data_IF_786783590453
#
_entry.id   IF_786783590453
#
_cell.length_a   1.000
_cell.length_b   1.000
_cell.length_c   1.000
_cell.angle_alpha   90.00
_cell.angle_beta   90.00
_cell.angle_gamma   90.00
#
_symmetry.space_group_name_H-M   'P 1'
#
loop_
_entity.id
_entity.type
_entity.pdbx_description
1 polymer ?
#
# COMPACT_ATOMS: atom_id res chain seq x y z
N UNK A 1 -16.46 16.08 -49.35
CA UNK A 1 -16.58 16.17 -47.69
C UNK A 1 -15.57 14.67 -47.21
N UNK A 2 -14.61 14.63 -46.29
CA UNK A 2 -13.97 13.73 -45.68
C UNK A 2 -14.97 13.48 -44.77
N UNK A 3 -15.19 12.14 -44.56
CA UNK A 3 -15.99 11.15 -43.61
C UNK A 3 -15.38 11.16 -41.96
N UNK A 4 -16.02 12.29 -41.55
CA UNK A 4 -15.70 12.63 -39.94
C UNK A 4 -15.75 11.10 -39.39
N UNK A 5 -14.88 10.69 -39.29
CA UNK A 5 -14.72 9.06 -38.21
C UNK A 5 -15.08 10.12 -37.05
N UNK A 6 -15.88 8.76 -36.42
CA UNK A 6 -16.18 9.12 -34.36
C UNK A 6 -15.13 8.52 -34.13
N UNK A 7 -14.31 9.81 -33.43
CA UNK A 7 -13.17 9.23 -32.28
C UNK A 7 -13.57 8.15 -31.59
N UNK A 8 -12.32 6.64 -31.41
CA UNK A 8 -12.58 5.78 -30.89
C UNK A 8 -11.95 5.44 -29.68
N UNK A 9 -12.43 5.78 -28.35
CA UNK A 9 -11.62 5.41 -27.16
C UNK A 9 -11.54 4.41 -26.55
N UNK A 10 -10.27 3.42 -26.66
CA UNK A 10 -10.29 1.77 -25.86
C UNK A 10 -9.55 1.70 -24.75
N UNK A 11 -10.19 1.36 -23.51
CA UNK A 11 -9.35 0.82 -22.77
C UNK A 11 -9.76 -0.83 -22.35
N UNK A 12 -8.20 -1.09 -22.20
CA UNK A 12 -8.18 -2.81 -22.12
C UNK A 12 -7.02 -3.34 -20.92
N UNK A 13 -7.57 -3.82 -20.06
CA UNK A 13 -8.80 -4.66 -19.70
C UNK A 13 -9.61 -3.95 -19.33
N UNK A 14 -11.29 -3.81 -19.47
CA UNK A 14 -12.37 -2.38 -19.06
C UNK A 14 -12.50 -3.61 -17.45
N UNK A 15 -12.06 -4.49 -17.00
CA UNK A 15 -12.39 -5.05 -15.91
C UNK A 15 -10.57 -5.36 -15.51
N UNK A 16 -10.21 -5.53 -14.67
CA UNK A 16 -9.10 -5.86 -13.87
C UNK A 16 -8.39 -5.63 -12.67
N UNK A 17 -8.05 -6.21 -11.95
CA UNK A 17 -7.43 -5.34 -10.72
C UNK A 17 -6.79 -4.12 -10.09
N UNK A 18 -6.76 -3.44 -9.67
CA UNK A 18 -6.07 -2.43 -9.72
C UNK A 18 -4.79 -2.35 -9.49
N UNK A 19 -4.04 -3.80 -9.14
CA UNK A 19 -2.28 -3.73 -9.54
C UNK A 19 -2.21 -4.12 -10.54
N UNK A 20 -2.84 -3.83 -11.76
CA UNK A 20 -3.16 -4.95 -12.95
C UNK A 20 -2.96 -3.38 -14.18
N UNK A 21 -1.85 -3.88 -14.75
CA UNK A 21 -2.19 -2.39 -15.78
C UNK A 21 -2.75 -2.86 -16.66
N UNK A 22 -3.54 -1.29 -17.59
CA UNK A 22 -4.64 -1.10 -18.25
C UNK A 22 -3.94 -0.51 -19.69
N UNK A 23 -4.27 -0.93 -20.98
CA UNK A 23 -3.29 -0.33 -21.89
C UNK A 23 -4.91 1.04 -22.48
N UNK A 24 -4.64 2.49 -23.12
CA UNK A 24 -5.47 3.11 -23.44
C UNK A 24 -4.92 3.85 -24.87
N UNK A 25 -5.79 3.53 -25.61
CA UNK A 25 -5.79 3.75 -27.15
C UNK A 25 -6.96 5.30 -27.46
N UNK A 26 -6.63 6.23 -28.43
CA UNK A 26 -7.36 6.47 -28.42
C UNK A 26 -7.27 6.60 -30.50
N UNK A 27 -8.14 6.34 -31.27
CA UNK A 27 -7.94 6.38 -32.43
C UNK A 27 -8.95 7.41 -33.18
N UNK A 28 -8.92 6.82 -34.62
CA UNK A 28 -10.10 7.89 -35.16
C UNK A 28 -9.59 9.51 -34.99
N UNK A 29 -8.74 10.26 -34.85
CA UNK A 29 -8.43 10.93 -34.84
C UNK A 29 -7.40 11.77 -35.99
N UNK A 30 -7.75 13.46 -36.71
CA UNK A 30 -7.09 13.67 -37.41
C UNK A 30 -5.73 13.50 -37.49
N UNK A 31 -5.04 13.27 -38.33
CA UNK A 31 -3.36 13.12 -38.27
C UNK A 31 -2.84 14.47 -37.36
N UNK A 32 -2.13 14.49 -36.23
CA UNK A 32 -1.10 15.28 -35.28
C UNK A 32 -1.89 16.37 -34.80
N UNK A 33 -3.14 15.63 -34.21
CA UNK A 33 -4.36 16.38 -33.13
C UNK A 33 -4.04 16.46 -31.98
N UNK A 34 -3.51 17.54 -31.36
CA UNK A 34 -3.56 17.67 -30.19
C UNK A 34 -4.93 17.18 -29.29
N UNK A 35 -4.55 16.38 -28.24
CA UNK A 35 -5.50 16.11 -27.48
C UNK A 35 -5.20 15.56 -25.89
N UNK A 36 -6.13 15.61 -25.41
CA UNK A 36 -5.92 15.72 -23.80
C UNK A 36 -6.67 14.23 -23.00
N UNK A 37 -5.87 13.40 -22.92
CA UNK A 37 -6.72 12.25 -22.08
C UNK A 37 -6.49 12.39 -21.01
N UNK A 38 -8.11 12.47 -20.27
CA UNK A 38 -7.99 12.85 -18.57
C UNK A 38 -9.27 11.35 -18.37
N UNK A 39 -8.24 10.98 -16.98
CA UNK A 39 -9.18 10.17 -16.11
C UNK A 39 -10.21 10.85 -14.88
N UNK A 40 -11.23 10.20 -14.69
CA UNK A 40 -12.09 10.67 -13.25
C UNK A 40 -12.58 9.91 -12.84
N UNK A 41 -12.46 9.66 -11.24
CA UNK A 41 -12.95 9.14 -10.48
C UNK A 41 -13.57 9.73 -9.11
N UNK A 42 -14.46 9.10 -8.88
CA UNK A 42 -15.36 9.75 -7.43
C UNK A 42 -15.04 8.45 -6.28
N UNK A 43 -13.82 9.10 -5.12
CA UNK A 43 -13.72 7.98 -4.41
C UNK A 43 -15.27 7.80 -3.35
N UNK A 44 -15.09 6.87 -2.99
CA UNK A 44 -16.30 6.64 -1.45
C UNK A 44 -16.83 7.36 -0.80
N UNK A 45 -15.72 8.12 -0.01
CA UNK A 45 -15.58 9.40 0.66
C UNK A 45 -16.46 10.86 -0.40
N UNK A 46 -17.12 10.17 -1.55
CA UNK A 46 -17.43 11.56 -2.31
C UNK A 46 -16.66 12.21 -3.45
N UNK A 47 -15.51 12.75 -3.15
CA UNK A 47 -14.52 13.75 -3.80
C UNK A 47 -14.41 12.89 -4.72
N UNK A 48 -14.17 13.99 -5.83
CA UNK A 48 -13.87 13.74 -7.23
C UNK A 48 -11.36 13.39 -7.46
N UNK A 49 -11.38 12.68 -7.88
CA UNK A 49 -9.72 12.52 -8.50
C UNK A 49 -9.54 12.53 -9.54
N UNK A 50 -8.79 13.53 -10.02
CA UNK A 50 -8.10 13.12 -11.81
C UNK A 50 -7.07 13.03 -12.17
N UNK A 51 -6.51 12.65 -13.21
CA UNK A 51 -5.18 12.87 -13.83
C UNK A 51 -5.63 12.88 -14.68
N UNK A 52 -4.23 13.76 -15.70
CA UNK A 52 -4.38 13.67 -17.35
C UNK A 52 -3.14 14.19 -17.93
N UNK A 53 -3.03 13.19 -18.89
CA UNK A 53 -2.03 13.70 -20.14
C UNK A 53 -2.40 14.37 -21.44
N UNK A 54 -1.37 15.30 -22.12
CA UNK A 54 -1.38 15.81 -23.67
C UNK A 54 -0.70 15.20 -24.36
N UNK A 55 -1.38 14.72 -25.30
CA UNK A 55 -1.06 13.80 -26.60
C UNK A 55 -0.94 14.51 -27.72
N UNK A 56 -0.48 13.96 -28.55
CA UNK A 56 -0.84 14.38 -30.15
C UNK A 56 -0.45 13.15 -30.96
N UNK A 57 -1.54 12.83 -31.81
CA UNK A 57 -1.67 11.32 -32.16
C UNK A 57 -0.74 11.83 -33.44
N UNK A 58 -0.06 10.55 -34.27
CA UNK A 58 0.20 9.91 -34.91
C UNK A 58 -0.50 10.67 -36.33
N UNK A 59 0.28 9.91 -37.39
CA UNK A 59 -0.18 10.35 -38.85
C UNK A 59 -1.42 9.76 -39.35
N UNK A 60 -1.28 8.45 -38.79
CA UNK A 60 -2.66 7.20 -38.94
C UNK A 60 -3.58 8.07 -38.03
N UNK A 61 -3.52 9.07 -37.14
CA UNK A 61 -5.00 9.43 -36.24
C UNK A 61 -4.78 8.77 -34.78
N UNK A 62 -3.88 7.93 -34.56
CA UNK A 62 -3.82 7.17 -32.79
C UNK A 62 -3.05 8.19 -32.16
N UNK A 63 -3.37 7.65 -30.91
CA UNK A 63 -3.05 7.94 -29.37
C UNK A 63 -2.56 6.88 -28.93
N UNK A 64 -1.78 5.83 -28.52
CA UNK A 64 -1.60 4.83 -26.91
C UNK A 64 -0.50 5.33 -26.38
N UNK A 65 -1.05 5.25 -25.09
CA UNK A 65 -0.84 5.67 -23.93
C UNK A 65 0.77 4.65 -23.24
N UNK A 66 0.45 3.72 -23.67
CA UNK A 66 1.62 2.85 -23.23
C UNK A 66 3.12 3.21 -23.95
N UNK A 67 2.76 3.88 -25.43
CA UNK A 67 4.11 3.99 -26.44
C UNK A 67 4.33 4.99 -26.78
N UNK A 68 3.17 6.33 -26.58
CA UNK A 68 3.17 7.62 -26.82
C UNK A 68 3.22 8.65 -25.53
N UNK A 69 4.67 9.59 -25.48
CA UNK A 69 4.90 10.39 -24.56
C UNK A 69 3.63 11.30 -24.28
N UNK A 70 3.31 11.61 -22.99
CA UNK A 70 2.63 13.02 -22.47
C UNK A 70 3.61 13.95 -22.44
N UNK A 71 3.10 14.75 -22.99
CA UNK A 71 3.70 16.05 -23.30
C UNK A 71 3.54 17.21 -22.06
N UNK A 72 2.71 16.59 -21.43
CA UNK A 72 2.30 17.27 -20.00
C UNK A 72 0.62 17.08 -19.40
N UNK A 73 0.25 17.92 -18.68
CA UNK A 73 -0.43 17.59 -17.36
C UNK A 73 0.07 17.36 -16.13
N UNK A 74 -0.74 16.56 -15.96
CA UNK A 74 -0.37 15.49 -14.12
C UNK A 74 0.89 15.00 -14.48
N UNK A 75 1.24 14.34 -15.04
CA UNK A 75 2.71 13.38 -15.48
C UNK A 75 2.89 13.74 -17.00
N UNK A 76 4.68 13.10 -17.43
CA UNK A 76 4.74 13.57 -18.17
C UNK A 76 5.59 12.21 -18.90
N UNK A 77 6.15 12.07 -20.16
CA UNK A 77 6.85 11.11 -20.50
C UNK A 77 5.73 9.79 -21.04
N UNK A 78 6.35 8.49 -21.58
CA UNK A 78 5.69 7.18 -21.71
C UNK A 78 5.86 6.85 -20.42
N UNK A 79 3.78 7.13 -19.69
CA UNK A 79 3.66 6.61 -18.37
C UNK A 79 2.28 5.77 -18.69
N UNK A 80 1.97 4.64 -19.07
CA UNK A 80 1.07 3.63 -19.08
C UNK A 80 -0.09 3.97 -18.15
N UNK A 81 0.67 4.07 -16.89
CA UNK A 81 -0.53 4.26 -15.71
C UNK A 81 -0.57 5.57 -14.84
N UNK A 82 -0.31 6.50 -15.98
CA UNK A 82 0.33 7.80 -15.37
C UNK A 82 -1.98 8.47 -15.45
N UNK A 83 -2.66 7.81 -15.85
CA UNK A 83 -4.07 8.16 -15.37
C UNK A 83 -4.20 7.70 -14.54
N UNK A 84 -3.55 7.13 -13.33
CA UNK A 84 -3.87 6.55 -12.09
C UNK A 84 -3.06 7.11 -10.83
N UNK A 85 -1.90 6.80 -11.10
CA UNK A 85 -1.00 7.09 -10.59
C UNK A 85 -0.59 8.70 -9.93
N UNK A 86 -0.88 9.41 -11.28
CA UNK A 86 -1.05 11.24 -10.96
C UNK A 86 -1.76 11.36 -10.39
N UNK A 87 -3.47 10.76 -10.15
CA UNK A 87 -4.65 11.38 -9.70
C UNK A 87 -4.50 12.27 -8.56
N UNK A 88 -4.66 13.58 -8.15
CA UNK A 88 -4.82 14.46 -7.58
C UNK A 88 -6.55 14.71 -7.41
N UNK A 89 -6.59 15.31 -6.34
CA UNK A 89 -8.47 16.07 -5.95
C UNK A 89 -8.67 17.14 -7.04
N UNK A 90 -9.90 17.15 -7.24
CA UNK A 90 -10.15 17.99 -8.43
C UNK A 90 -9.99 19.55 -8.07
N UNK A 91 -9.77 20.76 -9.01
CA UNK A 91 -9.94 22.07 -8.50
C UNK A 91 -10.83 22.67 -7.53
N UNK A 92 -10.56 23.18 -6.25
CA UNK A 92 -12.18 23.25 -5.31
C UNK A 92 -12.21 22.47 -3.95
N UNK A 93 -11.30 20.88 -4.15
CA UNK A 93 -11.81 20.13 -3.32
C UNK A 93 -11.16 20.46 -1.96
N UNK A 94 -11.58 20.09 -1.01
CA UNK A 94 -10.70 20.40 0.65
C UNK A 94 -9.92 19.82 0.69
N UNK A 95 -8.73 20.51 1.67
CA UNK A 95 -7.34 20.08 1.77
C UNK A 95 -6.93 18.75 2.13
N UNK A 96 -6.24 18.31 2.17
CA UNK A 96 -5.57 17.01 3.20
C UNK A 96 -6.25 15.63 2.96
N UNK A 97 -6.93 15.69 1.35
CA UNK A 97 -7.17 14.04 1.04
C UNK A 97 -6.10 12.92 0.92
N UNK A 98 -7.27 12.07 0.94
CA UNK A 98 -5.79 10.53 0.65
C UNK A 98 -6.94 9.90 0.18
N UNK A 99 -6.99 9.02 -0.82
CA UNK A 99 -7.88 8.58 -1.46
C UNK A 99 -7.59 6.84 -0.71
N UNK A 100 -8.99 6.30 0.22
CA UNK A 100 -8.96 5.14 0.16
C UNK A 100 -9.93 4.42 -0.09
N UNK A 101 -9.69 3.09 -0.31
CA UNK A 101 -10.91 1.88 -0.61
C UNK A 101 -11.63 1.49 0.98
N UNK A 102 -12.35 1.62 0.87
CA UNK A 102 -13.37 1.35 2.18
C UNK A 102 -14.37 -0.23 1.82
N UNK A 103 -14.85 0.16 1.09
CA UNK A 103 -15.43 -1.56 0.31
C UNK A 103 -15.16 -2.48 -1.20
N UNK A 104 -14.44 -3.07 -0.40
CA UNK A 104 -13.46 -3.96 -1.87
C UNK A 104 -13.84 -4.91 -2.76
N UNK A 105 -15.40 -5.26 -1.92
CA UNK A 105 -15.94 -5.65 -2.98
C UNK A 105 -17.03 -4.70 -4.25
N UNK A 106 -16.67 -3.78 -4.23
CA UNK A 106 -16.98 -2.77 -5.42
C UNK A 106 -15.46 -2.57 -5.94
N UNK A 107 -15.46 -2.26 -7.12
CA UNK A 107 -14.52 -1.68 -8.02
C UNK A 107 -14.15 0.02 -7.83
N UNK A 108 -12.87 0.21 -8.17
CA UNK A 108 -12.66 1.81 -8.43
C UNK A 108 -13.08 1.88 -9.59
N UNK A 109 -14.06 2.97 -10.02
CA UNK A 109 -14.89 3.56 -11.42
C UNK A 109 -13.88 4.49 -11.82
N UNK A 110 -13.09 4.39 -13.25
CA UNK A 110 -12.54 5.26 -13.43
C UNK A 110 -12.75 5.89 -15.26
N UNK A 111 -13.79 6.95 -15.40
CA UNK A 111 -13.72 7.51 -16.46
C UNK A 111 -12.96 7.59 -17.16
N UNK A 112 -12.67 7.13 -18.59
CA UNK A 112 -11.24 8.16 -19.08
C UNK A 112 -12.35 8.94 -20.52
N UNK A 113 -11.91 9.99 -20.25
CA UNK A 113 -12.14 11.09 -21.75
C UNK A 113 -11.06 11.43 -22.75
N UNK A 114 -11.56 11.87 -23.61
CA UNK A 114 -10.58 12.55 -24.82
C UNK A 114 -11.15 13.48 -24.73
N UNK A 115 -10.33 14.75 -24.78
CA UNK A 115 -10.84 16.61 -25.36
C UNK A 115 -9.93 16.78 -26.12
N UNK A 116 -10.58 17.66 -27.10
CA UNK A 116 -9.92 18.49 -28.05
C UNK A 116 -8.51 19.03 -27.31
N UNK A 117 -7.69 19.97 -28.12
CA UNK A 117 -6.82 20.37 -27.63
C UNK A 117 -6.12 20.11 -26.49
N UNK A 118 -4.80 20.93 -25.41
CA UNK A 118 -4.22 20.17 -24.20
C UNK A 118 -5.00 21.53 -23.32
N UNK A 119 -5.83 20.96 -23.24
CA UNK A 119 -7.05 21.57 -22.28
C UNK A 119 -6.31 21.22 -20.31
N UNK A 120 -6.48 22.04 -19.40
CA UNK A 120 -6.00 21.77 -18.19
C UNK A 120 -6.79 21.83 -16.99
N UNK A 121 -7.60 22.23 -16.88
CA UNK A 121 -9.13 22.52 -16.93
C UNK A 121 -10.29 22.78 -17.41
N UNK A 122 -11.30 22.63 -16.38
CA UNK A 122 -12.70 22.72 -17.40
C UNK A 122 -13.34 21.61 -18.01
N UNK A 123 -12.58 20.75 -17.59
CA UNK A 123 -13.42 18.86 -18.34
C UNK A 123 -14.91 19.06 -18.38
N UNK A 124 -15.26 19.24 -17.28
CA UNK A 124 -17.35 19.03 -17.55
C UNK A 124 -17.92 19.79 -17.89
N UNK A 125 -17.30 20.84 -18.12
CA UNK A 125 -17.99 21.97 -19.21
C UNK A 125 -18.29 21.86 -20.46
N UNK A 126 -16.99 21.16 -21.07
CA UNK A 126 -16.92 20.55 -22.18
C UNK A 126 -17.59 18.92 -22.96
N UNK A 127 -18.08 18.79 -23.81
CA UNK A 127 -18.54 17.46 -23.93
C UNK A 127 -16.93 16.72 -24.55
N UNK A 128 -16.85 15.45 -23.51
CA UNK A 128 -15.46 14.57 -25.02
C UNK A 128 -16.06 14.47 -26.10
N UNK A 129 -14.49 13.88 -27.03
CA UNK A 129 -14.52 13.40 -27.87
C UNK A 129 -15.00 12.19 -27.74
N UNK A 130 -14.62 11.60 -26.80
CA UNK A 130 -14.76 9.86 -27.27
C UNK A 130 -14.71 9.77 -25.02
N UNK A 131 -15.49 8.73 -24.83
CA UNK A 131 -15.61 8.59 -23.36
C UNK A 131 -15.35 6.63 -22.99
N UNK A 132 -14.73 6.44 -21.85
CA UNK A 132 -14.59 4.84 -21.84
C UNK A 132 -14.44 4.56 -20.43
N UNK A 133 -15.47 3.69 -19.84
CA UNK A 133 -15.23 3.24 -18.72
C UNK A 133 -14.35 2.08 -18.19
N UNK A 134 -13.51 2.09 -17.21
CA UNK A 134 -12.94 0.56 -16.43
C UNK A 134 -13.13 0.21 -15.23
N UNK A 135 -12.75 -0.68 -15.14
CA UNK A 135 -13.39 -1.16 -13.09
C UNK A 135 -11.83 -1.74 -12.75
N UNK A 136 -11.53 -0.90 -11.65
CA UNK A 136 -10.33 -1.65 -11.09
C UNK A 136 -10.60 -2.19 -9.79
N UNK A 137 -10.67 -3.59 -9.91
CA UNK A 137 -10.67 -4.25 -8.61
C UNK A 137 -10.11 -4.62 -7.39
N UNK A 138 -10.41 -4.40 -6.02
CA UNK A 138 -9.34 -4.46 -5.01
C UNK A 138 -9.32 -5.64 -4.60
N UNK A 139 -10.51 -6.80 -5.32
CA UNK A 139 -10.51 -8.65 -5.15
C UNK A 139 -11.12 -9.28 -6.33
N UNK A 140 -10.47 -10.29 -6.36
CA UNK A 140 -10.84 -10.95 -7.70
C UNK A 140 -11.43 -12.03 -7.67
N UNK A 141 -12.20 -12.06 -8.52
CA UNK A 141 -13.12 -13.28 -8.73
C UNK A 141 -13.01 -14.42 -7.97
N UNK A 142 -14.08 -14.67 -7.48
CA UNK A 142 -13.94 -16.05 -6.22
C UNK A 142 -13.62 -16.16 -5.25
N UNK A 143 -12.39 -14.74 -4.73
CA UNK A 143 -11.97 -14.35 -3.10
C UNK A 143 -13.20 -14.44 -2.49
N UNK A 144 -13.10 -15.33 -1.15
CA UNK A 144 -13.62 -15.11 -0.62
C UNK A 144 -13.51 -14.02 0.56
N UNK A 145 -14.70 -13.00 1.22
CA UNK A 145 -14.29 -11.95 2.60
C UNK A 145 -15.00 -12.66 3.62
N UNK A 146 -14.66 -12.82 4.59
CA UNK A 146 -15.25 -13.56 5.89
C UNK A 146 -14.75 -12.42 6.88
N UNK A 147 -15.53 -12.02 7.59
CA UNK A 147 -15.73 -10.97 8.83
C UNK A 147 -15.08 -12.11 10.10
N UNK A 148 -14.39 -12.00 10.93
CA UNK A 148 -13.30 -12.30 11.90
C UNK A 148 -13.90 -11.68 13.27
N UNK A 149 -14.26 -12.14 14.29
CA UNK A 149 -14.82 -11.92 15.51
C UNK A 149 -14.42 -12.58 16.12
N UNK A 150 -13.70 -13.59 16.41
CA UNK A 150 -12.85 -14.37 17.76
C UNK A 150 -11.68 -14.23 18.65
N UNK A 151 -12.13 -14.82 19.57
CA UNK A 151 -11.40 -14.70 20.75
C UNK A 151 -10.75 -12.89 21.02
N UNK A 152 -11.73 -11.96 21.17
CA UNK A 152 -11.61 -10.62 20.82
C UNK A 152 -11.22 -9.97 19.32
N UNK A 153 -10.45 -10.65 18.73
CA UNK A 153 -9.79 -10.33 17.33
C UNK A 153 -10.85 -10.02 16.20
N UNK A 154 -10.82 -9.04 15.58
CA UNK A 154 -11.30 -7.95 15.08
C UNK A 154 -11.00 -8.11 13.83
N UNK A 155 -11.62 -8.77 12.80
CA UNK A 155 -10.61 -8.84 11.44
C UNK A 155 -11.46 -8.98 10.21
N UNK A 156 -10.79 -9.37 9.22
CA UNK A 156 -11.44 -10.15 8.05
C UNK A 156 -10.86 -10.73 6.97
N UNK A 157 -10.98 -11.85 6.64
CA UNK A 157 -10.24 -12.82 6.22
C UNK A 157 -10.17 -12.93 4.96
N UNK A 158 -9.78 -13.27 4.13
CA UNK A 158 -9.70 -12.82 2.63
C UNK A 158 -8.87 -14.06 2.04
N UNK A 159 -9.45 -15.32 1.31
CA UNK A 159 -9.61 -16.97 0.66
C UNK A 159 -8.98 -16.68 -0.82
N UNK A 160 -8.14 -17.00 -1.32
CA UNK A 160 -7.98 -17.49 -2.82
C UNK A 160 -9.25 -18.38 -2.85
N UNK A 161 -9.32 -18.17 -4.16
CA UNK A 161 -10.15 -19.22 -4.86
C UNK A 161 -9.43 -20.87 -5.05
N UNK A 162 -10.23 -22.02 -5.35
CA UNK A 162 -9.40 -23.15 -5.43
C UNK A 162 -9.30 -24.12 -4.36
N UNK A 163 -8.56 -24.94 -4.31
CA UNK A 163 -8.86 -26.32 -3.29
C UNK A 163 -7.93 -25.92 -1.87
N UNK A 164 -6.90 -25.04 -2.71
CA UNK A 164 -6.07 -24.45 -1.17
C UNK A 164 -5.17 -26.49 -0.41
N UNK A 165 -4.50 -25.64 0.62
CA UNK A 165 -4.44 -25.15 1.46
C UNK A 165 -3.52 -24.05 1.07
N UNK A 166 -3.46 -22.69 0.99
CA UNK A 166 -2.89 -21.92 0.84
C UNK A 166 -1.76 -21.41 1.99
N UNK A 167 -0.73 -20.55 1.38
CA UNK A 167 0.13 -19.94 2.99
C UNK A 167 -0.81 -18.76 3.27
N UNK A 168 -0.58 -18.14 4.30
CA UNK A 168 -1.11 -17.46 5.29
C UNK A 168 -0.09 -15.92 5.33
N UNK A 169 -0.79 -14.70 5.23
CA UNK A 169 -0.36 -13.82 5.72
C UNK A 169 -1.20 -13.06 6.76
N UNK A 170 -0.55 -12.42 7.73
CA UNK A 170 -1.01 -11.58 8.95
C UNK A 170 -1.41 -9.86 8.31
N UNK A 171 -1.71 -9.14 8.02
CA UNK A 171 -1.88 -8.15 7.73
C UNK A 171 -1.85 -6.75 8.51
N UNK A 172 -1.32 -5.97 8.63
CA UNK A 172 -1.77 -4.89 9.97
C UNK A 172 -0.82 -3.90 9.12
N UNK A 173 -2.01 -2.99 9.44
CA UNK A 173 -2.03 -1.24 9.23
C UNK A 173 -1.52 -0.57 9.74
N UNK A 174 -1.12 1.03 9.49
CA UNK A 174 -0.19 2.15 10.53
C UNK A 174 -1.81 2.32 11.82
N UNK A 175 -1.01 3.55 12.12
CA UNK A 175 -1.54 4.26 13.74
C UNK A 175 -3.11 5.01 12.95
N UNK A 176 -3.42 4.62 12.03
CA UNK A 176 -4.72 5.83 11.61
C UNK A 176 -6.15 4.92 12.25
N UNK A 177 -5.48 3.61 12.45
CA UNK A 177 -7.02 2.71 13.22
C UNK A 177 -8.19 2.68 12.11
N UNK A 178 -9.47 1.91 12.40
CA UNK A 178 -9.87 1.29 11.64
C UNK A 178 -8.88 -0.20 10.88
N UNK A 179 -10.27 -0.81 10.34
CA UNK A 179 -10.21 -2.05 9.53
C UNK A 179 -10.02 -1.49 7.95
N UNK A 180 -8.74 -1.54 7.49
CA UNK A 180 -8.42 -1.85 6.71
C UNK A 180 -8.04 -2.86 5.26
N UNK A 181 -8.86 -2.98 4.69
CA UNK A 181 -8.74 -4.54 3.77
C UNK A 181 -8.07 -4.40 2.08
N UNK A 182 -8.12 -3.45 1.33
CA UNK A 182 -7.56 -3.71 0.40
C UNK A 182 -6.38 -4.17 -0.19
N UNK A 183 -5.38 -3.92 0.91
CA UNK A 183 -4.01 -5.20 0.37
C UNK A 183 -4.30 -6.77 0.76
N UNK A 184 -4.88 -6.55 2.36
CA UNK A 184 -5.19 -8.07 1.85
C UNK A 184 -6.20 -9.21 0.82
N UNK A 185 -7.29 -8.00 0.56
CA UNK A 185 -8.24 -8.09 -0.41
C UNK A 185 -6.73 -8.60 -1.83
N UNK A 186 -6.19 -7.93 -2.38
CA UNK A 186 -5.09 -8.10 -3.32
C UNK A 186 -4.20 -9.30 -2.89
N UNK A 187 -3.55 -9.08 -1.50
CA UNK A 187 -2.57 -10.86 -1.43
C UNK A 187 -3.56 -11.84 -1.65
N UNK A 188 -4.82 -11.92 -1.25
CA UNK A 188 -5.56 -12.76 -1.53
C UNK A 188 -5.94 -13.24 -3.20
N UNK A 189 -6.19 -12.07 -4.03
CA UNK A 189 -5.91 -12.17 -5.47
C UNK A 189 -4.57 -13.09 -6.01
N UNK A 190 -3.74 -12.74 -5.17
CA UNK A 190 -2.29 -13.04 -5.70
C UNK A 190 -2.16 -14.88 -4.71
N UNK A 191 -3.19 -14.95 -4.39
CA UNK A 191 -3.49 -16.49 -3.79
C UNK A 191 -2.01 -16.93 -2.49
N UNK A 192 -2.71 -15.74 -1.71
CA UNK A 192 -2.15 -15.85 -0.12
C UNK A 192 -3.62 -15.89 0.67
N UNK A 193 -3.64 -16.68 1.44
CA UNK A 193 -4.85 -16.40 2.63
C UNK A 193 -4.43 -15.18 3.47
N UNK A 194 -5.06 -14.32 3.65
CA UNK A 194 -4.86 -12.62 4.15
C UNK A 194 -5.75 -12.74 5.42
N UNK A 195 -5.41 -12.22 6.51
CA UNK A 195 -6.34 -11.84 7.78
C UNK A 195 -5.95 -10.02 7.88
N UNK A 196 -6.65 -8.99 7.27
CA UNK A 196 -6.37 -7.69 7.65
C UNK A 196 -6.72 -7.95 9.07
N UNK A 197 -6.08 -6.76 9.97
CA UNK A 197 -6.53 -6.79 11.55
C UNK A 197 -6.40 -5.38 11.76
N UNK A 198 -7.97 -5.46 12.91
CA UNK A 198 -7.72 -4.07 13.16
C UNK A 198 -7.24 -4.39 14.74
N UNK A 199 -6.98 -3.53 15.08
CA UNK A 199 -5.84 -3.33 16.60
C UNK A 199 -6.22 -2.13 17.50
N UNK A 200 -6.74 -1.27 16.54
CA UNK A 200 -6.81 0.20 17.22
C UNK A 200 -8.04 0.70 17.58
N UNK A 201 -9.16 0.03 16.60
CA UNK A 201 -10.88 0.76 16.84
C UNK A 201 -11.48 0.54 18.86
N UNK A 202 -11.86 1.46 19.03
CA UNK A 202 -12.51 1.06 20.77
C UNK A 202 -12.81 0.03 20.92
N UNK A 203 -13.24 -0.54 20.29
CA UNK A 203 -13.69 -2.06 20.31
C UNK A 203 -12.58 -2.56 20.98
N UNK A 204 -11.86 -2.83 20.54
CA UNK A 204 -10.39 -3.26 20.18
C UNK A 204 -9.53 -3.16 21.65
N UNK A 205 -9.44 -1.50 22.13
CA UNK A 205 -9.02 -1.17 22.81
C UNK A 205 -9.73 -1.34 24.51
N UNK A 206 -10.80 -1.91 24.37
CA UNK A 206 -11.81 -2.09 25.46
C UNK A 206 -11.43 -3.85 26.53
N UNK A 207 -11.34 -4.66 24.72
CA UNK A 207 -10.83 -5.76 25.35
C UNK A 207 -9.64 -6.67 25.81
N UNK A 208 -8.58 -6.08 25.07
CA UNK A 208 -7.07 -6.37 26.26
C UNK A 208 -6.46 -5.18 26.25
N UNK A 209 -5.55 -5.50 27.58
CA UNK A 209 -4.33 -4.30 27.17
C UNK A 209 -3.74 -4.49 26.05
N UNK A 210 -3.25 -3.86 24.91
CA UNK A 210 -3.07 -3.84 23.68
C UNK A 210 -1.28 -4.50 23.39
N UNK A 211 -1.18 -5.85 24.33
CA UNK A 211 -0.15 -7.06 24.90
C UNK A 211 0.04 -7.75 23.29
N UNK A 212 1.21 -8.01 23.28
CA UNK A 212 1.23 -9.26 22.11
C UNK A 212 0.52 -9.96 22.21
N UNK A 213 -0.03 -10.52 23.01
CA UNK A 213 -1.24 -11.73 23.25
C UNK A 213 -2.32 -11.26 22.25
N UNK A 214 -2.81 -9.75 21.59
CA UNK A 214 -3.77 -9.93 21.07
C UNK A 214 -2.85 -10.05 19.48
N UNK A 215 -2.20 -9.83 18.82
CA UNK A 215 -1.46 -10.25 17.95
C UNK A 215 -1.23 -12.07 17.55
N UNK A 216 -0.66 -12.61 19.07
CA UNK A 216 -0.88 -13.89 18.87
C UNK A 216 -2.02 -14.93 18.78
N UNK A 217 -3.27 -14.32 19.61
CA UNK A 217 -4.42 -14.59 19.01
C UNK A 217 -4.58 -14.55 17.30
N UNK A 218 -4.51 -13.33 16.83
CA UNK A 218 -4.65 -13.14 15.30
C UNK A 218 -4.07 -14.14 14.40
N UNK A 219 -2.86 -14.03 14.77
CA UNK A 219 -1.86 -15.06 14.15
C UNK A 219 -2.02 -16.52 14.11
N UNK A 220 -2.17 -17.12 15.74
CA UNK A 220 -3.24 -18.42 15.65
C UNK A 220 -4.38 -18.86 14.63
N UNK A 221 -5.34 -17.66 15.13
CA UNK A 221 -6.64 -17.73 14.17
C UNK A 221 -5.88 -18.48 12.75
N UNK A 222 -5.28 -17.39 11.63
CA UNK A 222 -4.91 -17.28 10.59
C UNK A 222 -4.11 -18.88 10.03
N UNK A 223 -3.69 -18.98 11.42
CA UNK A 223 -2.49 -20.41 11.30
C UNK A 223 -3.20 -21.79 11.69
N UNK A 224 -4.43 -21.63 12.23
CA UNK A 224 -5.22 -22.78 12.55
C UNK A 224 -6.13 -22.88 11.28
N UNK A 225 -6.73 -21.76 10.82
CA UNK A 225 -7.47 -21.91 9.70
C UNK A 225 -7.26 -23.02 8.78
N UNK A 226 -8.21 -23.85 8.20
CA UNK A 226 -8.49 -25.42 7.30
C UNK A 226 -8.06 -24.81 6.15
N UNK A 227 -7.76 -23.37 5.39
CA UNK A 227 -7.37 -23.28 4.17
C UNK A 227 -6.20 -22.83 4.17
N UNK A 228 -5.30 -22.56 4.98
CA UNK A 228 -4.37 -22.15 5.82
C UNK A 228 -3.39 -23.14 5.83
N UNK A 229 -2.21 -23.65 5.16
CA UNK A 229 -0.82 -24.40 5.45
C UNK A 229 -0.36 -23.73 6.48
N UNK A 230 -0.60 -24.58 7.95
CA UNK A 230 0.23 -24.40 9.38
C UNK A 230 1.40 -23.55 9.56
N UNK A 231 2.60 -24.20 9.01
CA UNK A 231 3.80 -23.48 9.02
C UNK A 231 4.22 -22.95 7.89
N UNK A 232 3.09 -22.30 7.34
CA UNK A 232 3.79 -20.81 5.95
C UNK A 232 2.73 -19.67 6.46
N UNK A 233 3.26 -19.21 7.76
CA UNK A 233 2.41 -17.81 7.61
C UNK A 233 3.19 -16.94 7.84
N UNK A 234 2.87 -15.96 7.48
CA UNK A 234 3.81 -14.37 7.28
C UNK A 234 3.01 -13.35 7.79
N UNK A 235 3.54 -12.50 8.12
CA UNK A 235 3.13 -11.04 8.88
C UNK A 235 4.09 -10.07 7.62
N UNK A 236 2.71 -8.77 7.20
CA UNK A 236 2.98 -7.88 6.30
C UNK A 236 2.13 -6.38 7.60
N UNK A 237 3.43 -5.62 7.55
CA UNK A 237 3.34 -4.65 8.58
C UNK A 237 3.31 -3.52 7.72
N UNK A 238 2.80 -2.39 7.45
CA UNK A 238 3.17 -0.69 7.77
C UNK A 238 2.80 0.10 8.49
N UNK A 239 3.82 0.93 8.31
CA UNK A 239 3.99 2.04 9.77
C UNK A 239 3.78 1.37 11.10
N UNK A 240 3.11 1.48 11.59
CA UNK A 240 2.60 0.98 13.01
C UNK A 240 2.73 -0.70 12.79
N UNK A 241 1.86 -0.98 11.90
CA UNK A 241 1.88 -2.28 11.76
C UNK A 241 3.42 -3.07 11.90
N UNK A 242 4.57 -1.98 11.19
CA UNK A 242 5.75 -2.98 10.29
C UNK A 242 6.12 -2.84 12.14
N UNK A 243 5.85 -1.87 12.77
CA UNK A 243 6.66 -1.97 14.08
C UNK A 243 6.14 -3.40 14.83
N UNK A 244 4.85 -3.33 14.96
CA UNK A 244 3.95 -4.35 15.98
C UNK A 244 4.39 -5.79 15.06
N UNK A 245 4.94 -5.90 13.53
CA UNK A 245 5.36 -6.97 13.08
C UNK A 245 6.86 -7.36 13.53
N UNK A 246 7.52 -6.41 13.57
CA UNK A 246 9.07 -6.42 14.28
C UNK A 246 8.77 -6.85 16.09
N UNK A 247 7.78 -6.33 16.68
CA UNK A 247 7.62 -6.91 18.01
C UNK A 247 7.52 -8.08 18.26
N UNK A 248 6.40 -8.82 17.76
CA UNK A 248 5.92 -10.45 17.23
C UNK A 248 7.04 -11.11 16.96
N UNK A 249 7.87 -11.37 15.95
CA UNK A 249 8.79 -11.82 15.52
C UNK A 249 9.56 -11.81 16.57
N UNK A 250 10.19 -10.68 17.06
CA UNK A 250 11.66 -10.79 17.66
C UNK A 250 10.97 -11.22 19.60
N UNK A 251 9.78 -11.05 20.19
CA UNK A 251 9.71 -10.98 21.28
C UNK A 251 8.07 -12.05 21.78
N UNK A 252 7.36 -12.39 20.50
CA UNK A 252 6.26 -13.90 20.83
C UNK A 252 7.43 -15.24 21.53
N UNK A 253 6.86 -15.83 22.20
CA UNK A 253 7.02 -17.16 22.48
C UNK A 253 6.16 -18.02 22.01
N UNK A 254 4.70 -17.74 21.65
CA UNK A 254 4.08 -18.36 21.00
C UNK A 254 3.54 -18.71 19.83
N UNK A 255 3.94 -17.81 18.65
CA UNK A 255 3.98 -17.90 17.38
C UNK A 255 5.35 -17.21 16.90
N UNK A 256 5.72 -17.94 15.58
CA UNK A 256 6.98 -18.02 14.94
C UNK A 256 6.45 -17.94 13.53
N UNK A 257 6.62 -16.12 12.97
CA UNK A 257 6.44 -16.21 11.35
C UNK A 257 7.18 -16.68 11.04
N UNK A 258 6.72 -17.21 9.68
CA UNK A 258 7.64 -17.66 8.60
C UNK A 258 8.73 -17.04 7.46
N UNK A 259 8.47 -15.24 7.56
CA UNK A 259 8.93 -14.00 7.07
C UNK A 259 7.98 -13.03 7.73
N UNK A 260 8.96 -11.79 7.34
CA UNK A 260 8.17 -10.99 7.66
C UNK A 260 8.41 -9.57 6.90
N UNK A 261 7.56 -8.52 6.52
CA UNK A 261 7.13 -7.52 5.50
C UNK A 261 6.90 -6.62 6.26
N UNK A 262 7.90 -5.13 6.50
CA UNK A 262 8.36 -4.16 7.09
C UNK A 262 8.11 -2.72 5.78
N UNK A 263 7.14 -2.40 5.58
CA UNK A 263 6.73 -1.59 4.69
C UNK A 263 6.60 -0.41 5.90
N UNK A 264 7.84 0.57 5.70
CA UNK A 264 7.69 2.00 6.33
C UNK A 264 8.41 1.80 7.77
N UNK A 265 8.92 0.69 8.47
CA UNK A 265 8.89 0.71 10.09
C UNK A 265 9.95 1.23 11.00
N UNK A 266 9.55 0.95 11.98
CA UNK A 266 10.90 1.62 13.11
C UNK A 266 11.33 0.19 13.95
N UNK A 267 12.30 0.33 14.36
CA UNK A 267 12.35 -0.76 15.22
C UNK A 267 12.60 -0.05 16.74
N UNK A 268 12.12 1.13 16.85
CA UNK A 268 12.53 2.41 18.07
C UNK A 268 11.04 2.14 18.40
N UNK A 269 11.12 1.30 19.76
CA UNK A 269 9.94 1.05 20.34
C UNK A 269 10.36 0.04 21.58
N UNK A 270 9.52 0.37 23.01
CA UNK A 270 9.91 -0.41 24.24
C UNK A 270 9.73 -1.71 24.12
N UNK A 271 10.74 -2.53 24.02
CA UNK A 271 10.05 -4.32 24.52
C UNK A 271 9.06 -4.21 25.19
N UNK A 272 8.20 -5.57 25.75
CA UNK A 272 7.28 -5.97 26.66
C UNK A 272 6.38 -4.32 27.28
N UNK A 273 5.90 -3.42 26.41
CA UNK A 273 5.51 -2.46 26.89
C UNK A 273 3.51 -2.52 25.75
N UNK A 274 3.18 -2.01 26.11
CA UNK A 274 1.75 -2.67 25.89
C UNK A 274 1.68 -1.78 24.33
N UNK A 275 0.60 -1.66 23.87
CA UNK A 275 0.85 -0.95 22.33
C UNK A 275 0.09 0.49 22.49
N UNK A 276 -0.58 0.78 23.92
CA UNK A 276 -1.16 1.78 23.98
C UNK A 276 -0.41 2.31 24.50
N UNK A 277 0.72 2.25 25.29
CA UNK A 277 2.05 2.36 26.19
C UNK A 277 2.83 2.99 24.61
N UNK A 278 3.29 2.83 24.08
CA UNK A 278 3.54 3.08 22.84
C UNK A 278 3.40 4.15 22.24
N UNK A 279 2.17 4.06 21.58
CA UNK A 279 1.66 4.95 21.18
C UNK A 279 1.29 5.96 22.27
N UNK A 280 1.19 6.75 23.00
CA UNK A 280 0.94 7.59 23.86
C UNK A 280 2.30 8.14 24.35
N UNK A 281 3.40 7.08 24.54
CA UNK A 281 5.27 7.90 24.47
C UNK A 281 5.09 8.40 23.13
N UNK A 282 4.75 7.82 21.98
CA UNK A 282 5.60 8.41 20.71
C UNK A 282 4.95 9.87 20.95
N UNK A 283 3.56 9.87 21.58
CA UNK A 283 3.39 11.51 21.79
C UNK A 283 3.72 12.27 22.52
N UNK A 284 4.33 12.20 23.77
CA UNK A 284 5.01 12.35 24.55
C UNK A 284 6.15 13.10 24.23
N UNK A 285 6.51 12.89 23.10
CA UNK A 285 7.69 13.56 22.25
C UNK A 285 7.48 14.44 21.37
N UNK A 286 6.13 14.49 21.42
CA UNK A 286 5.54 16.35 20.55
C UNK A 286 6.09 17.43 20.47
N UNK A 287 6.91 17.62 21.63
CA UNK A 287 7.81 18.79 21.47
C UNK A 287 8.87 19.03 20.73
N UNK A 288 9.10 17.47 19.83
CA UNK A 288 10.16 17.33 18.85
C UNK A 288 9.47 17.57 17.74
N UNK A 289 8.72 17.81 17.55
CA UNK A 289 7.45 17.53 16.68
C UNK A 289 7.70 18.97 15.73
N UNK A 290 8.39 18.60 14.55
CA UNK A 290 8.62 19.68 13.04
C UNK A 290 7.51 20.16 13.24
N UNK A 291 6.92 21.49 12.80
CA UNK A 291 6.05 21.66 11.56
C UNK A 291 6.74 22.60 10.23
N UNK A 292 6.33 22.46 9.63
CA UNK A 292 6.76 22.71 8.37
C UNK A 292 5.99 24.52 8.09
N UNK A 293 6.62 25.21 7.32
CA UNK A 293 5.82 26.63 6.80
C UNK A 293 4.44 26.53 6.39
N UNK A 294 3.60 25.06 5.71
CA UNK A 294 2.58 25.01 5.37
C UNK A 294 1.72 24.53 6.54
N UNK A 295 1.92 24.31 7.71
CA UNK A 295 1.47 24.15 8.98
C UNK A 295 1.03 22.38 8.83
N UNK A 296 1.88 21.86 8.09
CA UNK A 296 2.17 20.09 7.98
C UNK A 296 2.88 19.83 9.26
N UNK A 297 2.56 18.87 10.18
CA UNK A 297 3.26 17.72 11.10
C UNK A 297 4.43 16.93 10.17
N UNK A 298 6.00 17.17 11.09
CA UNK A 298 6.85 16.01 10.07
C UNK A 298 6.96 15.10 11.57
N UNK A 299 6.59 13.73 11.44
CA UNK A 299 6.86 13.21 12.89
C UNK A 299 8.69 12.39 12.96
N UNK A 300 9.27 12.32 11.57
CA UNK A 300 10.32 11.75 11.55
C UNK A 300 11.19 12.08 12.86
N UNK A 301 11.35 13.64 13.23
CA UNK A 301 11.94 14.38 14.31
C UNK A 301 11.48 13.37 15.91
N UNK A 302 10.54 12.75 15.71
CA UNK A 302 10.35 11.82 17.28
C UNK A 302 11.03 10.81 17.43
N UNK A 303 11.81 10.01 16.27
CA UNK A 303 12.50 8.79 16.04
C UNK A 303 13.86 9.63 15.96
N UNK A 304 14.04 10.51 15.27
CA UNK A 304 15.40 10.60 15.54
C UNK A 304 16.15 12.09 16.56
N UNK A 305 17.34 11.68 16.45
CA UNK A 305 18.11 10.67 16.47
C UNK A 305 18.03 9.10 17.40
N UNK A 306 18.50 8.37 15.84
CA UNK A 306 18.05 6.57 16.50
C UNK A 306 18.66 6.74 17.68
N UNK A 307 17.90 6.50 19.05
CA UNK A 307 18.11 6.25 20.41
C UNK A 307 19.52 5.15 20.58
N UNK A 308 20.14 5.48 21.23
CA UNK A 308 21.67 4.49 22.13
C UNK A 308 21.18 3.50 22.77
N UNK A 309 20.17 3.93 23.49
CA UNK A 309 19.74 3.15 24.48
C UNK A 309 18.47 1.85 24.46
N UNK A 310 19.23 0.44 24.35
CA UNK A 310 18.68 -0.11 23.98
C UNK A 310 16.95 -0.37 24.33
N UNK A 311 16.88 -0.12 25.57
CA UNK A 311 15.70 -0.71 26.09
C UNK A 311 14.30 0.31 25.48
N UNK A 312 14.92 1.47 24.87
CA UNK A 312 13.89 2.21 23.85
C UNK A 312 13.85 1.08 22.68
N UNK A 313 14.23 0.43 22.18
CA UNK A 313 14.19 -0.06 20.86
C UNK A 313 14.14 -1.80 21.30
N UNK A 314 13.41 -2.76 20.00
CA UNK A 314 13.42 -3.86 20.07
C UNK A 314 14.76 -4.46 19.35
N UNK A 315 15.27 -5.61 20.54
CA UNK A 315 16.65 -6.88 19.98
C UNK A 315 16.04 -7.06 18.63
N UNK A 316 16.76 -6.75 17.53
CA UNK A 316 16.59 -7.16 16.29
C UNK A 316 17.50 -8.25 16.09
N UNK A 317 18.17 -9.22 16.89
CA UNK A 317 19.33 -10.06 16.83
C UNK A 317 18.28 -11.27 17.48
N UNK A 318 16.87 -10.51 17.69
CA UNK A 318 15.97 -12.27 18.27
C UNK A 318 15.24 -12.35 16.79
N UNK A 319 14.80 -12.04 15.95
CA UNK A 319 14.07 -12.00 14.80
C UNK A 319 15.24 -13.39 13.81
N UNK A 320 14.69 -14.83 13.85
CA UNK A 320 14.86 -15.83 13.01
C UNK A 320 14.80 -16.24 11.99
N UNK A 321 13.65 -15.44 11.47
CA UNK A 321 12.67 -15.50 10.08
C UNK A 321 13.58 -14.57 9.23
N UNK A 322 13.59 -14.75 7.96
CA UNK A 322 13.37 -13.91 6.80
C UNK A 322 12.52 -12.42 6.93
N UNK A 323 13.56 -11.32 6.62
CA UNK A 323 12.71 -10.17 6.78
C UNK A 323 12.93 -9.34 5.36
N UNK A 324 12.10 -8.62 5.33
CA UNK A 324 11.99 -7.40 4.05
C UNK A 324 11.53 -5.97 4.58
N UNK A 325 12.50 -5.67 4.53
CA UNK A 325 12.34 -3.77 4.76
C UNK A 325 12.26 -3.30 3.91
N UNK A 326 10.95 -2.51 3.26
CA UNK A 326 10.55 -1.10 2.41
C UNK A 326 10.49 0.11 2.81
N UNK A 327 11.41 0.94 2.59
CA UNK A 327 11.53 2.21 2.59
C UNK A 327 11.74 3.50 1.88
N UNK A 328 10.96 4.36 2.19
CA UNK A 328 11.09 5.72 1.11
C UNK A 328 12.30 6.57 1.64
N UNK A 329 13.12 7.00 0.87
CA UNK A 329 14.04 7.61 1.38
C UNK A 329 13.65 8.91 1.83
N UNK A 330 12.49 9.62 1.42
CA UNK A 330 11.82 11.12 1.88
C UNK A 330 10.79 10.98 2.95
N UNK A 331 11.00 9.73 3.45
CA UNK A 331 9.70 9.29 4.98
C UNK A 331 9.82 10.46 5.56
N UNK A 332 8.92 11.17 6.15
CA UNK A 332 8.48 12.51 6.55
C UNK A 332 7.85 12.33 8.01
N UNK A 333 7.12 10.94 8.23
CA UNK A 333 6.64 10.52 9.47
C UNK A 333 7.83 9.35 10.48
N UNK A 334 8.30 8.59 10.00
CA UNK A 334 9.34 7.65 10.22
C UNK A 334 11.04 7.58 9.63
N UNK A 335 11.83 7.61 10.77
CA UNK A 335 13.17 7.44 10.39
C UNK A 335 13.65 6.09 9.76
N UNK A 336 12.89 5.43 8.89
CA UNK A 336 12.86 4.43 8.20
C UNK A 336 14.21 3.47 7.22
N UNK A 337 14.90 4.92 7.00
CA UNK A 337 16.38 4.78 6.39
C UNK A 337 17.47 4.90 7.82
N UNK A 338 17.26 5.62 8.57
CA UNK A 338 18.02 5.29 10.01
C UNK A 338 17.65 3.91 10.90
N UNK A 339 16.73 4.07 10.71
CA UNK A 339 15.80 2.79 11.39
C UNK A 339 16.15 1.53 10.59
N UNK A 340 16.59 1.27 8.92
CA UNK A 340 17.06 -0.31 8.46
C UNK A 340 18.68 0.10 8.77
N UNK A 341 19.28 0.58 8.83
CA UNK A 341 20.75 0.55 9.44
C UNK A 341 20.80 0.32 10.53
N UNK A 342 20.14 0.64 11.55
CA UNK A 342 20.33 0.43 12.72
C UNK A 342 19.73 -1.19 12.90
N UNK A 343 18.38 -1.67 12.34
CA UNK A 343 18.42 -2.85 12.54
C UNK A 343 19.63 -3.93 11.38
N UNK A 344 20.13 -3.11 10.77
CA UNK A 344 20.97 -4.21 10.07
C UNK A 344 22.46 -4.57 10.54
N UNK A 345 22.83 -2.88 11.32
CA UNK A 345 23.63 -3.27 12.48
C UNK A 345 23.60 -4.74 13.66
N UNK A 346 22.27 -4.51 14.39
CA UNK A 346 22.00 -5.17 15.34
C UNK A 346 21.71 -6.93 15.09
N UNK A 347 21.43 -6.99 13.81
CA UNK A 347 21.16 -8.23 12.96
C UNK A 347 22.53 -8.73 12.46
N UNK A 348 23.56 -7.81 12.27
CA UNK A 348 25.19 -8.25 12.08
C UNK A 348 25.66 -8.70 13.52
N UNK A 349 25.51 -7.97 14.32
CA UNK A 349 25.95 -8.56 15.09
C UNK A 349 25.70 -9.60 16.10
N UNK A 350 24.42 -10.21 15.83
CA UNK A 350 23.79 -11.32 16.08
C UNK A 350 24.34 -12.17 15.46
N UNK A 351 24.46 -12.32 14.06
CA UNK A 351 25.04 -13.38 13.04
C UNK A 351 23.81 -13.36 12.18
N UNK A 352 22.55 -13.01 12.28
CA UNK A 352 21.48 -13.11 11.27
C UNK A 352 21.36 -12.24 10.21
N UNK A 353 22.05 -11.15 9.89
CA UNK A 353 22.02 -10.48 8.86
C UNK A 353 21.55 -10.96 7.41
N UNK A 354 22.19 -12.11 7.19
CA UNK A 354 22.11 -12.73 6.19
C UNK A 354 19.99 -13.24 5.75
N UNK A 355 19.66 -12.62 6.91
CA UNK A 355 17.94 -12.90 6.90
C UNK A 355 17.18 -11.82 6.84
N UNK A 356 18.35 -10.41 6.32
CA UNK A 356 17.43 -9.09 6.13
C UNK A 356 17.74 -8.78 4.44
N UNK A 357 16.73 -8.47 3.95
CA UNK A 357 16.43 -7.60 2.73
C UNK A 357 16.23 -6.34 3.05
N UNK A 358 16.64 -5.72 2.11
CA UNK A 358 16.45 -3.90 2.25
C UNK A 358 15.98 -3.46 1.33
N UNK A 359 14.72 -3.04 1.08
CA UNK A 359 14.70 -2.30 -0.38
C UNK A 359 14.18 -0.75 -0.18
N UNK A 360 15.46 0.55 -0.33
CA UNK A 360 14.94 1.65 -0.15
C UNK A 360 14.76 2.96 -1.77
N UNK A 361 13.70 3.30 -1.71
CA UNK A 361 13.49 3.71 -2.52
C UNK A 361 13.71 5.54 -2.59
N UNK A 362 14.62 5.88 -3.43
CA UNK A 362 14.96 7.56 -3.62
C UNK A 362 13.60 8.43 -3.54
N UNK A 363 13.22 9.28 -2.74
CA UNK A 363 12.42 10.30 -3.14
C UNK A 363 10.80 9.87 -3.15
N UNK A 364 10.81 8.68 -2.69
CA UNK A 364 9.47 8.11 -1.82
C UNK A 364 9.36 8.37 -0.91
N UNK A 365 8.26 8.61 -0.23
CA UNK A 365 7.65 8.65 1.62
C UNK A 365 6.86 7.69 2.10
N UNK A 366 6.41 8.08 3.48
CA UNK A 366 5.80 7.36 3.57
C UNK A 366 5.09 5.96 3.60
N UNK A 367 4.24 6.58 3.24
CA UNK A 367 2.47 5.78 2.32
C UNK A 367 2.66 4.81 1.33
N UNK A 368 3.61 3.41 0.80
CA UNK A 368 3.87 3.19 0.27
C UNK A 368 2.92 1.54 0.24
N UNK A 369 1.65 2.16 -0.52
CA UNK A 369 0.62 1.42 -0.63
C UNK A 369 0.67 0.54 -2.43
N UNK A 370 -0.01 -0.30 -2.27
CA UNK A 370 -0.58 -1.26 -3.31
C UNK A 370 -0.19 -0.18 -4.66
N UNK A 371 0.13 -1.21 -5.99
CA UNK A 371 0.49 0.13 -7.16
C UNK A 371 -0.71 0.79 -7.59
N UNK A 372 -0.38 2.05 -7.85
CA UNK A 372 -1.13 2.91 -9.08
C UNK A 372 -2.41 3.20 -8.12
N UNK A 373 -2.24 3.39 -6.58
CA UNK A 373 -2.60 4.36 -5.66
C UNK A 373 -2.04 5.56 -6.08
N UNK A 374 -2.88 6.39 -5.60
CA UNK A 374 -1.96 7.89 -5.86
C UNK A 374 -1.04 8.69 -4.80
N UNK A 375 -0.46 9.32 -5.44
CA UNK A 375 0.51 9.61 -3.80
C UNK A 375 0.01 10.61 -3.23
N UNK A 376 0.16 10.88 -1.91
CA UNK A 376 -0.33 11.78 -1.04
C UNK A 376 0.86 12.20 -0.10
N UNK A 377 1.49 13.35 -0.87
CA UNK A 377 2.71 14.25 -0.10
C UNK A 377 2.21 14.45 1.44
N UNK A 378 1.36 15.22 1.53
CA UNK A 378 0.36 15.03 2.76
C UNK A 378 -1.35 14.63 2.72
N UNK A 379 -1.60 14.01 4.13
CA UNK A 379 -2.93 14.12 4.20
C UNK A 379 -3.44 14.39 5.74
N UNK A 380 -4.29 14.87 6.21
CA UNK A 380 -5.54 14.44 7.28
C UNK A 380 -4.77 13.47 8.07
N UNK A 381 -4.79 13.64 9.34
CA UNK A 381 -4.82 12.35 9.96
C UNK A 381 -5.59 12.62 11.53
N UNK A 382 -6.09 11.63 12.16
CA UNK A 382 -6.81 11.89 13.86
C UNK A 382 -5.97 11.19 14.73
N UNK A 383 -5.72 12.48 15.35
CA UNK A 383 -5.14 11.36 16.79
C UNK A 383 -5.89 11.02 17.57
N UNK A 384 -6.03 9.64 17.93
CA UNK A 384 -7.17 9.22 18.44
C UNK A 384 -7.15 9.86 19.58
N UNK A 385 -5.87 9.65 20.68
CA UNK A 385 -6.24 9.78 22.15
C UNK A 385 -6.40 11.51 22.04
N UNK A 386 -5.90 12.19 21.28
CA UNK A 386 -5.96 13.81 21.56
C UNK A 386 -7.61 13.87 20.57
N UNK A 387 -8.45 12.98 19.75
CA UNK A 387 -9.72 13.85 18.81
C UNK A 387 -8.95 15.10 17.78
N UNK A 388 -7.74 15.13 17.98
CA UNK A 388 -7.23 16.20 16.94
C UNK A 388 -6.94 15.84 15.43
N UNK A 389 -7.90 16.46 14.74
CA UNK A 389 -6.96 16.19 13.50
C UNK A 389 -6.15 17.15 12.80
N UNK A 390 -4.59 16.58 12.24
CA UNK A 390 -3.99 17.80 12.13
C UNK A 390 -3.55 16.89 10.58
N UNK A 391 -2.81 17.88 9.52
CA UNK A 391 -2.16 17.76 8.55
C UNK A 391 -0.65 16.91 8.56
N UNK A 392 -0.58 15.91 8.66
CA UNK A 392 0.92 15.11 8.44
C UNK A 392 1.59 15.15 7.15
N UNK A 393 2.48 15.77 7.24
CA UNK A 393 3.69 15.06 5.27
C UNK A 393 4.20 13.68 5.99
N UNK A 394 3.71 13.23 5.11
CA UNK A 394 4.21 11.94 4.80
C UNK A 394 5.46 11.75 3.59
N UNK A 395 5.74 12.60 3.32
CA UNK A 395 7.08 13.22 2.35
C UNK A 395 6.38 12.17 0.77
N UNK A 396 7.75 12.24 0.22
CA UNK A 396 8.00 11.68 -1.14
C UNK A 396 7.56 12.51 -2.66
N UNK A 397 8.46 12.57 -3.58
CA UNK A 397 7.40 13.22 -5.07
C UNK A 397 6.91 11.95 -6.01
N UNK A 398 6.32 12.54 -6.47
CA UNK A 398 4.50 11.92 -7.33
C UNK A 398 4.86 10.54 -8.29
N UNK A 399 5.84 10.84 -8.71
CA UNK A 399 6.71 9.78 -9.87
C UNK A 399 7.45 8.94 -9.28
N UNK A 400 8.52 9.49 -8.93
CA UNK A 400 9.35 8.11 -7.62
C UNK A 400 8.64 7.41 -6.75
N UNK A 401 7.74 8.33 -6.17
CA UNK A 401 6.59 6.97 -5.25
C UNK A 401 5.58 6.19 -5.82
N UNK A 402 5.04 6.63 -6.95
CA UNK A 402 4.65 5.68 -7.86
C UNK A 402 5.50 4.45 -8.45
N UNK A 403 6.47 4.61 -8.68
CA UNK A 403 7.31 3.36 -9.39
C UNK A 403 7.77 2.90 -8.15
N UNK A 404 7.99 3.19 -7.13
CA UNK A 404 8.26 2.68 -5.49
C UNK A 404 6.84 1.57 -4.87
N UNK A 405 6.01 2.17 -5.08
CA UNK A 405 4.68 1.34 -5.28
C UNK A 405 4.81 -0.03 -6.19
N UNK A 406 4.36 0.19 -7.30
CA UNK A 406 4.97 -0.60 -8.69
C UNK A 406 6.33 -2.08 -7.85
N UNK A 407 7.12 -1.24 -8.15
CA UNK A 407 8.28 -2.58 -7.75
C UNK A 407 8.19 -3.00 -6.35
N UNK A 408 8.13 -2.29 -5.25
CA UNK A 408 7.58 -2.70 -3.97
C UNK A 408 6.59 -3.72 -3.73
N UNK A 409 5.53 -3.94 -4.55
CA UNK A 409 4.38 -4.85 -4.56
C UNK A 409 4.77 -6.13 -5.29
N UNK A 410 5.81 -5.90 -6.17
CA UNK A 410 6.39 -6.91 -7.04
C UNK A 410 7.03 -7.79 -6.22
N UNK A 411 7.56 -7.15 -5.63
CA UNK A 411 9.42 -7.34 -4.48
C UNK A 411 8.62 -8.71 -3.53
N UNK A 412 7.72 -7.65 -2.79
CA UNK A 412 6.74 -8.21 -2.11
C UNK A 412 6.15 -9.55 -1.87
N UNK A 413 5.13 -9.52 -3.29
CA UNK A 413 4.58 -10.58 -3.91
C UNK A 413 5.84 -11.65 -3.86
N UNK A 414 6.90 -11.61 -4.34
CA UNK A 414 7.78 -12.30 -5.09
C UNK A 414 8.35 -13.47 -3.62
N UNK A 415 8.71 -12.14 -2.20
CA UNK A 415 9.51 -12.36 -1.12
C UNK A 415 8.51 -13.59 -0.54
N UNK A 416 7.43 -13.06 -0.38
CA UNK A 416 6.27 -14.17 -0.05
C UNK A 416 6.07 -15.88 -0.66
N UNK A 417 6.28 -15.32 -1.68
CA UNK A 417 5.93 -16.43 -2.48
C UNK A 417 7.27 -17.26 -1.99
N UNK A 418 8.34 -16.98 -1.91
CA UNK A 418 9.55 -17.48 -1.72
C UNK A 418 9.65 -18.18 -0.31
N UNK A 419 9.38 -17.22 0.51
CA UNK A 419 9.41 -18.08 1.62
C UNK A 419 8.40 -18.64 2.62
N UNK A 420 6.88 -18.52 1.93
CA UNK A 420 5.62 -19.22 2.08
C UNK A 420 5.54 -20.23 1.55
N UNK A 421 5.66 -20.57 -0.07
CA UNK A 421 5.06 -21.38 -0.47
C UNK A 421 5.68 -22.49 -0.68
N UNK A 422 5.79 -23.69 -0.65
CA UNK A 422 6.87 -25.14 -0.88
C UNK A 422 7.57 -24.74 -1.88
N UNK A 423 8.88 -25.14 -1.67
CA UNK A 423 10.02 -25.64 -2.86
C UNK A 423 9.28 -26.76 -3.60
N UNK A 424 9.59 -26.81 -4.41
CA UNK A 424 8.65 -27.58 -5.53
C UNK A 424 9.82 -29.57 -5.52
N UNK A 425 10.80 -28.92 -4.75
CA UNK A 425 11.79 -30.28 -4.60
C UNK A 425 11.88 -31.27 -3.22
N UNK A 426 10.60 -30.90 -2.50
CA UNK A 426 10.49 -31.81 -1.33
C UNK A 426 9.27 -32.90 -1.28
N UNK A 427 9.23 -33.49 -1.90
CA UNK A 427 8.08 -35.03 -2.30
C UNK A 427 8.33 -35.66 -3.79
N UNK A 428 9.38 -36.18 -3.73
CA UNK A 428 9.69 -37.33 -4.06
C UNK A 428 9.91 -38.80 -3.12
N UNK A 429 9.23 -39.15 -3.08
CA UNK A 429 9.67 -40.33 -1.73
C UNK A 429 10.47 -41.34 -2.57
N UNK A 430 11.61 -41.44 -2.18
CA UNK A 430 12.73 -43.03 -2.88
C UNK A 430 11.91 -43.71 -2.87
N UNK A 431 11.14 -44.11 -3.91
CA UNK A 431 10.52 -46.12 -4.14
C UNK A 431 11.59 -47.09 -3.66
N UNK A 432 11.53 -47.42 -2.25
CA UNK A 432 12.52 -48.55 -2.09
C UNK A 432 12.05 -49.46 -3.29
N UNK A 433 12.98 -50.28 -4.24
CA UNK A 433 13.23 -51.10 -5.15
C UNK A 433 13.44 -52.50 -4.08
#
# INVERSE_FOLDING_TARGET
MAQTVTPILSVLPTRGLVDEKFKVALENLPPRFPVTLHSLHQSEDKDYWEAFGYYVSDDRGRVTVSEDASLGGTYKGVEPMGLLWSMHPVPGSRTGLRLRKMDVQSPMVVLISAYKGHAFEGFREQPPLASALTERWYMAPGVQRIDIREGGVIGTIFIPPGPGPFPGVLDMWGGGGGLVEYRSALLASHGFVSLALDYLSPKVAVADDQSLVYFEKAFNIIQQHPQVIKDRVGICGLCLGASVTLNVAAYSESVSPRCCVCISGSHVLPAAKSLSYVINDGYKHMDKLLVDEQNRMVWRHAILPITTNPDEKLDMGRIKCPLLLVNGDDDQSKATVESAEDIAKMMRAAGNEHLLTTLNYHDAGHLIEPPYTPHFRASNFIIQHLQQKVLVLWGGKTKPHADAQEDSWQKILSFLREHLYPCPSSSIPQAKL
#
